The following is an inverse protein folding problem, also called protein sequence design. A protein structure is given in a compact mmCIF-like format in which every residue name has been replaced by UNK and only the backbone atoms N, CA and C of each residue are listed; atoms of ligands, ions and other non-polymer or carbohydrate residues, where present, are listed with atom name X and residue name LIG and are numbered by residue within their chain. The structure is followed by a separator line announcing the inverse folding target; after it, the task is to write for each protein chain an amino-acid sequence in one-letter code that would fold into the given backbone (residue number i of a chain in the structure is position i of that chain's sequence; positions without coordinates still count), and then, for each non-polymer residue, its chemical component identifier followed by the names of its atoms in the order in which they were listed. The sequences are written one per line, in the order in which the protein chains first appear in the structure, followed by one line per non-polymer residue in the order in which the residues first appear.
data_IF_800174035830
#
_entry.id   IF_800174035830
#
_cell.length_a   1.000
_cell.length_b   1.000
_cell.length_c   1.000
_cell.angle_alpha   90.00
_cell.angle_beta   90.00
_cell.angle_gamma   90.00
#
_symmetry.space_group_name_H-M   'P 1'
#
loop_
_entity.id
_entity.type
_entity.pdbx_description
1 polymer ?
#
# COMPACT_ATOMS: atom_id res chain seq x y z
N UNK A 1 -47.32 -26.31 25.62
CA UNK A 1 -46.74 -26.19 24.21
C UNK A 1 -45.86 -24.66 24.13
N UNK A 2 -44.47 -24.50 24.22
CA UNK A 2 -43.53 -23.70 24.01
C UNK A 2 -42.72 -24.56 23.39
N UNK A 3 -42.55 -23.95 21.90
CA UNK A 3 -41.65 -24.50 20.63
C UNK A 3 -40.07 -24.15 21.02
N UNK A 4 -39.91 -25.08 20.09
CA UNK A 4 -38.41 -25.88 20.24
C UNK A 4 -37.69 -24.88 19.37
N UNK A 5 -36.70 -23.72 20.77
CA UNK A 5 -36.02 -23.10 19.58
C UNK A 5 -34.21 -23.68 19.51
N UNK A 6 -34.44 -23.80 18.10
CA UNK A 6 -33.48 -24.24 17.19
C UNK A 6 -31.69 -23.22 17.82
N UNK A 7 -30.86 -24.05 18.44
CA UNK A 7 -29.58 -23.21 18.49
C UNK A 7 -29.30 -22.89 17.20
N UNK A 8 -28.64 -21.62 17.69
CA UNK A 8 -28.13 -21.18 16.67
C UNK A 8 -26.66 -21.45 16.05
N UNK A 9 -26.40 -21.88 14.78
CA UNK A 9 -25.49 -22.50 14.34
C UNK A 9 -24.21 -21.84 14.36
N UNK A 10 -22.98 -22.19 14.66
CA UNK A 10 -22.00 -21.51 14.60
C UNK A 10 -21.84 -20.78 13.05
N UNK A 11 -21.57 -19.53 13.27
CA UNK A 11 -21.31 -18.52 11.98
C UNK A 11 -19.95 -18.46 11.57
N UNK A 12 -19.35 -19.25 11.93
CA UNK A 12 -18.13 -19.34 11.12
C UNK A 12 -18.16 -18.05 9.78
N UNK A 13 -17.78 -17.50 9.55
CA UNK A 13 -17.42 -16.66 8.20
C UNK A 13 -16.38 -16.89 7.86
N UNK A 14 -16.10 -17.78 6.61
CA UNK A 14 -14.92 -17.89 6.02
C UNK A 14 -14.77 -17.08 4.67
N UNK A 15 -14.28 -15.82 5.33
CA UNK A 15 -13.86 -14.83 4.29
C UNK A 15 -12.58 -14.93 3.77
N UNK A 16 -12.25 -16.28 3.19
CA UNK A 16 -10.90 -16.30 1.89
C UNK A 16 -10.96 -15.15 0.90
N UNK A 17 -10.27 -14.24 1.65
CA UNK A 17 -9.85 -13.12 0.66
C UNK A 17 -8.27 -13.56 0.45
N UNK A 18 -8.15 -14.51 -0.58
CA UNK A 18 -6.97 -14.89 -1.42
C UNK A 18 -6.22 -13.62 -1.34
N UNK A 19 -5.13 -13.43 -0.34
CA UNK A 19 -3.84 -12.72 -0.75
C UNK A 19 -3.60 -11.90 -2.29
N UNK A 20 -4.30 -10.88 -2.43
CA UNK A 20 -4.13 -9.62 -3.55
C UNK A 20 -2.54 -9.90 -3.71
N UNK A 21 -2.34 -10.68 -4.37
CA UNK A 21 -0.25 -11.10 -4.78
C UNK A 21 -0.67 -9.91 -5.59
N UNK A 22 0.52 -9.32 -5.72
CA UNK A 22 0.95 -7.93 -6.38
C UNK A 22 1.09 -7.92 -7.87
N UNK A 23 0.21 -8.45 -8.88
CA UNK A 23 0.03 -8.39 -10.02
C UNK A 23 -0.88 -7.71 -10.68
N UNK A 24 -1.82 -7.22 -9.75
CA UNK A 24 -2.74 -6.12 -10.02
C UNK A 24 -2.45 -4.90 -10.18
N UNK A 25 -0.98 -4.66 -9.60
CA UNK A 25 -0.45 -3.28 -9.42
C UNK A 25 0.57 -3.18 -11.30
N UNK A 26 0.66 -4.12 -11.71
CA UNK A 26 1.37 -3.74 -12.92
C UNK A 26 0.71 -3.68 -14.49
N UNK A 27 -0.71 -3.56 -14.25
CA UNK A 27 -1.73 -3.55 -15.40
C UNK A 27 -1.79 -1.87 -15.49
N UNK A 28 -1.40 -1.18 -14.64
CA UNK A 28 -1.62 0.18 -14.47
C UNK A 28 -0.70 1.28 -15.34
N UNK A 29 0.45 0.33 -15.92
CA UNK A 29 1.35 1.27 -16.44
C UNK A 29 0.58 1.47 -18.12
N UNK A 30 0.02 2.91 -17.99
CA UNK A 30 0.17 3.73 -19.34
C UNK A 30 -0.65 4.88 -19.25
N UNK A 31 0.57 5.30 -18.95
CA UNK A 31 0.41 7.32 -18.78
C UNK A 31 -0.29 7.85 -18.34
N UNK A 32 -0.12 9.01 -17.47
CA UNK A 32 -0.45 10.34 -16.56
C UNK A 32 -1.64 9.59 -15.46
N UNK A 33 -0.88 9.62 -14.70
CA UNK A 33 -1.28 10.28 -13.29
C UNK A 33 -0.16 10.12 -11.96
N UNK A 34 0.31 10.91 -11.68
CA UNK A 34 1.30 10.79 -10.10
C UNK A 34 0.03 11.85 -9.69
N UNK A 35 -0.97 12.28 -9.48
CA UNK A 35 -1.89 13.03 -8.68
C UNK A 35 -3.13 11.87 -8.52
N UNK A 36 -3.57 10.77 -9.55
CA UNK A 36 -4.52 9.87 -9.57
C UNK A 36 -3.73 8.96 -9.01
N UNK A 37 -2.60 8.40 -9.01
CA UNK A 37 -1.96 7.77 -8.19
C UNK A 37 -1.95 7.49 -7.26
N UNK A 38 -1.37 9.13 -6.36
CA UNK A 38 -1.30 9.42 -4.73
C UNK A 38 -2.99 9.08 -4.59
N UNK A 39 -4.05 10.37 -5.01
CA UNK A 39 -5.31 9.85 -4.38
C UNK A 39 -5.76 8.29 -4.27
N UNK A 40 -5.29 7.09 -5.42
CA UNK A 40 -5.71 6.06 -5.39
C UNK A 40 -5.05 5.33 -4.32
N UNK A 41 -3.82 5.38 -4.18
CA UNK A 41 -2.76 4.77 -3.01
C UNK A 41 -3.41 5.10 -1.91
N UNK A 42 -3.84 6.87 -1.44
CA UNK A 42 -4.36 6.93 -0.03
C UNK A 42 -5.55 6.45 0.31
N UNK A 43 -6.95 6.67 -1.34
CA UNK A 43 -7.57 6.00 -0.83
C UNK A 43 -7.72 4.66 -0.84
N UNK A 44 -6.93 3.33 -1.23
CA UNK A 44 -6.71 2.68 -0.65
C UNK A 44 -6.12 2.01 0.15
N UNK A 45 -5.23 2.48 1.03
CA UNK A 45 -5.03 2.89 2.57
C UNK A 45 -6.26 2.99 3.28
N UNK A 46 -6.55 4.36 2.97
CA UNK A 46 -7.75 4.61 4.17
C UNK A 46 -9.54 3.20 4.22
N UNK A 47 -9.11 2.83 2.64
CA UNK A 47 -10.40 1.50 2.43
C UNK A 47 -9.63 0.55 3.24
N UNK A 48 -8.49 0.42 3.18
CA UNK A 48 -7.88 -0.94 4.01
C UNK A 48 -7.82 -0.91 5.63
N UNK A 49 -7.45 0.48 5.93
CA UNK A 49 -7.44 0.92 7.43
C UNK A 49 -8.81 0.67 8.21
N UNK A 50 -9.97 0.86 7.49
CA UNK A 50 -11.86 1.42 7.42
C UNK A 50 -11.79 -0.37 7.89
N UNK A 51 -11.31 -1.43 7.01
CA UNK A 51 -11.67 -2.39 7.06
C UNK A 51 -11.02 -3.11 8.20
N UNK A 52 -10.14 -2.67 8.55
CA UNK A 52 -9.32 -3.18 9.46
C UNK A 52 -9.39 -3.01 10.96
N UNK A 53 -10.71 -1.83 10.88
CA UNK A 53 -11.25 -1.12 11.91
C UNK A 53 -12.02 -2.21 12.03
N UNK A 54 -13.32 -2.25 11.09
CA UNK A 54 -14.51 -3.31 11.21
C UNK A 54 -14.29 -4.61 11.89
N UNK A 55 -12.96 -5.38 11.52
CA UNK A 55 -12.31 -6.61 12.15
C UNK A 55 -12.65 -6.18 13.27
N UNK A 56 -11.61 -5.46 14.06
CA UNK A 56 -11.10 -5.08 15.60
C UNK A 56 -12.42 -4.86 16.39
N UNK A 57 -13.49 -4.28 15.52
CA UNK A 57 -15.16 -4.48 16.59
C UNK A 57 -15.61 -6.08 16.33
N UNK A 58 -15.30 -6.75 15.01
CA UNK A 58 -15.68 -8.10 14.97
C UNK A 58 -14.96 -9.00 15.72
N UNK A 59 -14.07 -9.14 16.06
CA UNK A 59 -13.42 -9.74 16.44
C UNK A 59 -13.45 -9.87 18.39
N UNK A 60 -13.35 -8.24 18.64
CA UNK A 60 -13.80 -8.14 20.08
C UNK A 60 -14.98 -8.56 20.44
N UNK A 61 -16.33 -8.40 19.83
CA UNK A 61 -17.32 -8.75 20.09
C UNK A 61 -17.29 -10.32 20.03
N UNK A 62 -17.14 -10.47 19.40
CA UNK A 62 -16.94 -12.03 19.41
C UNK A 62 -16.16 -13.22 20.29
N UNK A 63 -14.78 -12.37 21.04
CA UNK A 63 -14.19 -12.87 22.33
C UNK A 63 -15.34 -12.32 23.43
N UNK A 64 -15.73 -11.39 23.41
CA UNK A 64 -15.76 -10.75 24.95
C UNK A 64 -17.33 -11.43 25.08
N UNK A 65 -18.44 -11.39 24.21
CA UNK A 65 -19.61 -12.70 24.04
C UNK A 65 -19.22 -14.16 24.62
N UNK A 66 -17.95 -14.57 23.91
CA UNK A 66 -17.78 -15.76 24.69
C UNK A 66 -17.10 -15.93 26.00
N UNK A 67 -16.85 -14.87 26.14
CA UNK A 67 -16.33 -14.94 27.78
C UNK A 67 -17.21 -14.64 28.98
N UNK A 68 -18.72 -13.59 28.01
CA UNK A 68 -19.62 -13.17 28.58
C UNK A 68 -20.18 -14.00 30.01
N UNK A 69 -20.57 -13.98 31.37
CA UNK A 69 -21.06 -14.62 32.29
C UNK A 69 -22.53 -14.22 32.35
N UNK A 70 -23.43 -15.24 32.26
CA UNK A 70 -24.47 -14.86 32.76
C UNK A 70 -24.93 -14.11 33.86
N UNK A 71 -26.17 -13.24 33.43
CA UNK A 71 -26.32 -12.10 34.59
C UNK A 71 -27.30 -12.90 35.26
N UNK A 72 -26.92 -13.01 36.68
CA UNK A 72 -27.65 -13.79 37.81
C UNK A 72 -28.55 -12.85 38.20
N UNK A 73 -29.74 -13.10 38.13
CA UNK A 73 -31.23 -11.96 39.07
C UNK A 73 -31.24 -12.61 40.31
N UNK A 74 -31.05 -11.84 40.99
CA UNK A 74 -31.47 -12.66 42.66
C UNK A 74 -32.43 -13.49 43.24
N UNK A 75 -33.73 -13.58 41.87
CA UNK A 75 -34.76 -14.68 42.29
C UNK A 75 -34.41 -15.92 41.74
N UNK A 76 -33.15 -16.38 41.51
CA UNK A 76 -32.69 -17.32 41.26
C UNK A 76 -31.47 -18.51 41.10
N UNK A 77 -30.66 -17.76 42.68
CA UNK A 77 -29.32 -17.99 42.78
C UNK A 77 -29.41 -19.50 43.26
N UNK A 78 -30.72 -20.41 43.36
CA UNK A 78 -30.29 -21.74 43.40
C UNK A 78 -29.94 -23.24 41.99
N UNK A 79 -28.12 -23.15 42.48
CA UNK A 79 -28.19 -23.85 41.85
C UNK A 79 -27.33 -23.94 40.36
N UNK A 80 -26.14 -23.16 40.35
CA UNK A 80 -24.99 -23.04 39.28
C UNK A 80 -23.51 -22.97 39.83
N UNK A 81 -22.91 -24.14 39.54
CA UNK A 81 -21.69 -24.12 39.93
C UNK A 81 -20.59 -23.16 38.61
N UNK A 82 -20.13 -22.55 39.58
CA UNK A 82 -19.10 -21.84 38.83
C UNK A 82 -18.01 -22.36 38.09
N UNK A 83 -18.25 -22.11 36.58
CA UNK A 83 -17.33 -22.80 35.74
C UNK A 83 -16.02 -22.27 36.62
N UNK A 84 -14.35 -22.69 36.53
CA UNK A 84 -13.54 -21.82 36.92
C UNK A 84 -13.17 -20.87 35.92
N UNK A 85 -12.08 -19.51 36.52
CA UNK A 85 -11.74 -18.90 35.81
C UNK A 85 -10.29 -19.33 35.00
N UNK A 86 -10.05 -19.22 34.71
CA UNK A 86 -8.63 -19.14 33.23
C UNK A 86 -8.02 -18.32 32.95
N UNK A 87 -7.19 -17.96 33.72
CA UNK A 87 -6.46 -16.61 33.18
C UNK A 87 -6.83 -16.11 31.75
N UNK A 88 -7.53 -14.90 32.53
CA UNK A 88 -7.59 -13.97 31.99
C UNK A 88 -6.89 -12.95 30.73
N UNK A 89 -6.18 -13.23 29.62
CA UNK A 89 -5.56 -12.00 29.55
C UNK A 89 -6.84 -10.83 28.62
N UNK A 90 -6.35 -9.72 29.49
CA UNK A 90 -7.21 -8.67 29.81
C UNK A 90 -7.47 -7.98 27.91
N UNK A 91 -8.41 -9.03 27.21
CA UNK A 91 -8.60 -8.85 26.06
C UNK A 91 -9.90 -7.74 25.65
N UNK A 92 -10.54 -7.50 26.49
CA UNK A 92 -10.83 -6.25 26.57
C UNK A 92 -10.02 -4.78 26.38
N UNK A 93 -8.95 -4.57 27.19
CA UNK A 93 -8.26 -3.75 26.93
C UNK A 93 -7.48 -3.71 25.74
N UNK A 94 -6.87 -4.89 25.28
CA UNK A 94 -6.21 -5.22 24.10
C UNK A 94 -7.03 -4.77 23.07
N UNK A 95 -8.45 -5.03 22.92
CA UNK A 95 -8.99 -4.62 21.39
C UNK A 95 -9.66 -3.30 21.92
N UNK A 96 -9.86 -2.50 22.87
CA UNK A 96 -9.98 -1.11 23.41
C UNK A 96 -8.39 -0.61 22.46
N UNK A 97 -7.36 -0.77 23.01
CA UNK A 97 -6.02 -0.19 22.42
C UNK A 97 -6.23 -0.67 20.75
N UNK A 98 -6.85 -1.70 20.37
CA UNK A 98 -6.49 -1.99 19.23
C UNK A 98 -7.67 -0.88 18.13
N UNK A 99 -8.69 -0.74 18.76
CA UNK A 99 -9.50 0.17 18.33
C UNK A 99 -9.38 1.82 18.73
N UNK A 100 -8.30 2.04 19.55
CA UNK A 100 -8.44 3.08 19.55
C UNK A 100 -7.31 3.86 18.77
N UNK A 101 -6.90 2.90 18.60
CA UNK A 101 -4.64 3.07 17.74
C UNK A 101 -5.64 3.27 16.34
N UNK A 102 -6.28 2.55 15.83
CA UNK A 102 -6.81 2.30 14.50
C UNK A 102 -7.68 3.17 14.47
N UNK A 103 -8.37 3.79 15.05
CA UNK A 103 -9.15 5.01 14.97
C UNK A 103 -8.80 6.31 15.02
N UNK A 104 -7.19 5.73 15.98
CA UNK A 104 -6.63 7.86 15.57
C UNK A 104 -5.91 7.71 14.05
N UNK A 105 -5.05 6.21 13.27
CA UNK A 105 -4.69 6.19 12.31
C UNK A 105 -5.55 6.34 11.49
N UNK A 106 -6.59 6.48 11.38
CA UNK A 106 -7.90 6.77 10.30
C UNK A 106 -7.86 8.97 10.31
N UNK A 107 -8.01 9.18 11.95
CA UNK A 107 -7.76 10.25 12.02
C UNK A 107 -6.56 11.20 11.46
N UNK A 108 -5.49 10.34 11.14
CA UNK A 108 -3.97 11.23 10.85
C UNK A 108 -4.34 10.89 9.17
N UNK A 109 -4.95 9.92 8.49
CA UNK A 109 -5.03 9.49 7.13
C UNK A 109 -6.00 10.92 6.63
N UNK A 110 -6.77 11.29 7.50
CA UNK A 110 -7.83 11.67 7.06
C UNK A 110 -7.16 13.57 6.73
N UNK A 111 -6.30 13.54 8.12
CA UNK A 111 -5.65 14.91 7.49
C UNK A 111 -4.52 14.98 6.49
N UNK A 112 -4.17 13.97 6.22
CA UNK A 112 -2.89 13.32 4.63
C UNK A 112 -3.90 13.37 3.34
N UNK A 113 -5.22 14.12 3.38
CA UNK A 113 -5.86 13.91 1.93
C UNK A 113 -5.41 15.05 1.50
N UNK A 114 -5.30 15.18 0.30
CA UNK A 114 -5.14 16.05 -0.68
C UNK A 114 -5.85 17.36 -0.44
N UNK A 115 -6.42 18.68 0.03
CA UNK A 115 -7.25 19.60 0.10
C UNK A 115 -8.34 19.28 -0.99
N UNK A 116 -9.53 19.58 -0.65
CA UNK A 116 -10.61 20.04 -1.65
C UNK A 116 -10.93 21.04 -1.99
N UNK A 117 -10.19 22.18 -1.87
CA UNK A 117 -10.23 23.11 -2.32
C UNK A 117 -9.98 23.47 -3.97
N UNK A 118 -9.50 22.91 -4.47
CA UNK A 118 -9.49 22.80 -6.13
C UNK A 118 -10.35 22.46 -6.74
N UNK A 119 -11.51 23.32 -7.79
CA UNK A 119 -12.65 22.82 -8.66
C UNK A 119 -12.06 22.15 -9.83
N UNK A 120 -12.84 20.98 -9.91
CA UNK A 120 -12.26 20.19 -11.06
C UNK A 120 -11.89 20.56 -11.92
N UNK A 121 -12.15 21.98 -12.80
CA UNK A 121 -11.70 22.34 -13.56
C UNK A 121 -10.00 22.82 -13.50
N UNK A 122 -9.94 23.31 -12.38
CA UNK A 122 -9.02 23.69 -11.68
C UNK A 122 -7.62 22.64 -11.87
N UNK A 123 -7.90 21.59 -11.22
CA UNK A 123 -7.71 20.13 -10.99
C UNK A 123 -6.93 19.99 -12.28
N UNK A 124 -8.29 20.00 -13.87
CA UNK A 124 -8.05 19.66 -15.47
C UNK A 124 -6.49 20.75 -15.67
N UNK A 125 -6.69 21.36 -15.44
CA UNK A 125 -5.98 22.74 -16.11
C UNK A 125 -4.60 22.33 -15.45
N UNK A 126 -4.52 22.70 -14.23
CA UNK A 126 -3.22 22.07 -14.03
C UNK A 126 -2.30 20.60 -14.45
N UNK A 127 -3.25 19.78 -14.55
CA UNK A 127 -2.60 18.47 -15.15
C UNK A 127 -2.07 18.41 -16.81
N UNK A 128 -2.96 19.21 -17.56
CA UNK A 128 -2.65 19.97 -19.01
C UNK A 128 -1.54 20.77 -18.71
N UNK A 129 -1.26 21.39 -17.75
CA UNK A 129 -0.09 22.28 -17.73
C UNK A 129 0.78 21.49 -16.93
N UNK A 130 1.21 20.16 -16.11
CA UNK A 130 2.08 19.14 -16.14
C UNK A 130 2.77 18.22 -17.20
N UNK A 131 1.79 18.02 -18.24
CA UNK A 131 1.35 17.00 -19.12
C UNK A 131 2.73 18.27 -19.93
N UNK A 132 1.98 19.22 -20.34
CA UNK A 132 3.10 20.14 -21.40
C UNK A 132 4.57 20.26 -20.95
N UNK A 133 4.71 20.59 -19.36
CA UNK A 133 5.99 20.66 -18.61
C UNK A 133 6.40 19.60 -18.94
N UNK A 134 6.18 17.94 -18.96
CA UNK A 134 6.68 17.04 -18.80
C UNK A 134 6.98 16.95 -20.20
N UNK A 135 6.55 16.76 -21.12
CA UNK A 135 6.94 16.94 -22.58
C UNK A 135 8.12 17.52 -22.99
N UNK A 136 7.85 18.99 -22.30
CA UNK A 136 9.58 20.00 -22.61
C UNK A 136 10.52 19.35 -22.17
N UNK A 137 10.36 18.69 -21.17
CA UNK A 137 11.32 18.20 -19.62
C UNK A 137 12.05 16.98 -20.61
N UNK A 138 10.90 16.57 -21.39
CA UNK A 138 11.33 15.06 -22.32
C UNK A 138 12.02 14.99 -23.50
N UNK A 139 11.64 16.16 -24.03
CA UNK A 139 12.74 16.91 -25.21
C UNK A 139 13.82 17.22 -24.62
N UNK A 140 13.69 17.99 -23.64
CA UNK A 140 15.19 18.82 -23.16
C UNK A 140 16.34 17.50 -22.97
N UNK A 141 15.74 16.47 -22.20
CA UNK A 141 16.44 15.20 -22.30
C UNK A 141 17.10 14.41 -23.09
N UNK A 142 16.03 14.41 -24.38
CA UNK A 142 16.39 14.13 -25.45
C UNK A 142 17.73 14.66 -26.23
N UNK A 143 17.44 15.36 -26.32
CA UNK A 143 18.37 16.85 -27.00
C UNK A 143 20.10 16.63 -26.40
N UNK A 144 20.12 16.70 -24.73
CA UNK A 144 20.85 16.19 -24.04
C UNK A 144 21.76 14.64 -24.20
N UNK A 145 20.82 13.75 -23.93
CA UNK A 145 20.78 12.42 -24.65
C UNK A 145 21.97 12.13 -25.91
N UNK A 146 21.13 12.98 -27.35
CA UNK A 146 21.89 12.82 -28.24
C UNK A 146 22.99 13.24 -28.51
N UNK A 147 23.43 14.60 -27.19
CA UNK A 147 24.51 15.29 -27.36
C UNK A 147 25.42 14.26 -26.49
N UNK A 148 25.23 13.55 -25.60
CA UNK A 148 26.07 13.14 -24.88
C UNK A 148 26.56 12.01 -25.78
N UNK A 149 25.60 10.89 -26.55
CA UNK A 149 25.61 9.90 -27.88
C UNK A 149 27.17 10.99 -28.37
N UNK A 150 26.33 11.80 -29.12
CA UNK A 150 27.52 12.30 -30.36
C UNK A 150 29.20 12.07 -29.77
N UNK A 151 29.02 13.16 -28.14
CA UNK A 151 30.68 13.00 -27.63
C UNK A 151 31.12 11.56 -27.48
N UNK A 152 30.31 10.53 -27.04
CA UNK A 152 31.06 9.55 -26.41
C UNK A 152 31.41 9.03 -27.78
N UNK A 153 30.93 8.89 -28.75
CA UNK A 153 31.30 8.19 -30.09
C UNK A 153 32.73 9.07 -30.73
N UNK A 154 33.33 10.39 -30.86
CA UNK A 154 34.05 10.97 -30.68
C UNK A 154 34.96 10.76 -29.81
N UNK A 155 34.75 10.37 -28.60
CA UNK A 155 35.57 9.80 -27.44
C UNK A 155 36.17 8.37 -27.88
N UNK A 156 35.29 7.33 -28.38
CA UNK A 156 35.58 6.04 -28.97
C UNK A 156 36.57 6.24 -29.90
N UNK A 157 36.18 7.23 -31.51
CA UNK A 157 36.61 7.10 -32.04
C UNK A 157 38.45 7.07 -32.06
N UNK A 158 38.62 8.63 -31.18
CA UNK A 158 39.85 9.08 -30.70
C UNK A 158 41.05 7.95 -30.23
N UNK A 159 40.15 7.05 -28.89
CA UNK A 159 40.84 5.81 -28.38
C UNK A 159 41.25 4.60 -29.65
N UNK A 160 39.85 4.66 -30.67
CA UNK A 160 40.95 3.75 -31.62
C UNK A 160 41.81 3.86 -32.36
N UNK A 161 41.85 5.34 -32.49
CA UNK A 161 42.92 5.69 -33.37
C UNK A 161 43.97 5.95 -32.39
N UNK A 162 44.24 6.48 -31.45
CA UNK A 162 45.16 6.09 -30.89
C UNK A 162 45.69 4.09 -30.80
N UNK A 163 44.85 3.42 -30.24
CA UNK A 163 45.06 2.12 -30.36
C UNK A 163 45.79 1.53 -31.66
N UNK A 164 44.74 1.86 -32.68
CA UNK A 164 45.76 1.54 -34.02
C UNK A 164 46.90 2.30 -34.54
N UNK A 165 47.22 3.22 -33.68
CA UNK A 165 48.60 4.11 -33.97
C UNK A 165 49.70 3.25 -33.30
N UNK A 166 49.10 2.96 -31.74
CA UNK A 166 50.48 1.83 -31.08
C UNK A 166 50.57 0.48 -31.43
N UNK A 167 49.92 0.00 -32.65
CA UNK A 167 49.94 -1.19 -33.21
C UNK A 167 50.79 -1.30 -34.06
N UNK A 168 50.66 0.10 -35.18
CA UNK A 168 51.40 -0.02 -36.26
C UNK A 168 52.72 0.57 -36.21
N UNK A 169 52.92 1.17 -35.18
CA UNK A 169 54.33 1.26 -34.43
C UNK A 169 55.32 -0.17 -33.54
N UNK A 170 54.47 -0.72 -33.20
CA UNK A 170 55.08 -1.93 -32.58
C UNK A 170 55.54 -2.58 -33.53
N UNK A 171 54.69 -2.56 -34.70
CA UNK A 171 54.77 -3.57 -36.11
C UNK A 171 55.84 -3.27 -36.87
N UNK A 172 56.00 -1.74 -36.34
CA UNK A 172 57.22 -1.25 -37.96
C UNK A 172 58.39 -1.10 -36.45
N UNK A 173 58.25 -1.31 -35.87
CA UNK A 173 59.83 -1.80 -34.85
C UNK A 173 60.19 -3.06 -34.84
N UNK A 174 58.99 -4.16 -35.11
CA UNK A 174 59.34 -5.33 -35.17
C UNK A 174 59.92 -6.06 -36.49
N UNK A 175 59.44 -5.12 -37.85
CA UNK A 175 60.25 -5.10 -39.27
C UNK A 175 61.20 -4.71 -39.07
N UNK A 176 62.03 -3.70 -38.29
CA UNK A 176 62.75 -2.82 -38.53
C UNK A 176 64.17 -3.25 -37.94
N UNK A 177 63.97 -4.65 -37.02
CA UNK A 177 64.82 -5.40 -36.33
C UNK A 177 65.69 -6.62 -37.06
#
# INVERSE_FOLDING_TARGET
ALGTLKKPSKIIFPLNFTRLSGKTFYAFGHLADLSISMRVCVFAKFFFVSFQQADNFCNSIGILQQFAQPSNFPEFEKSLTKPGQSTQEDYPQLFASLVARTAKDIDVLIDSLPSEEASPELQAANLRRLELENQDAARRLEDVVQQGEALLEQIQQALHDIAESQLNMQHLEDVSN
#
